data_IF_906862416305
#
_entry.id   IF_906862416305
#
_cell.length_a   1.000
_cell.length_b   1.000
_cell.length_c   1.000
_cell.angle_alpha   90.00
_cell.angle_beta   90.00
_cell.angle_gamma   90.00
#
_symmetry.space_group_name_H-M   'P 1'
#
loop_
_entity.id
_entity.type
_entity.pdbx_description
1 polymer ?
#
# COMPACT_ATOMS: atom_id res chain seq x y z
N UNK A 1 7.45 -5.45 -15.09
CA UNK A 1 7.02 -5.09 -13.35
C UNK A 1 7.79 -5.78 -12.45
N UNK A 2 8.97 -5.13 -11.76
CA UNK A 2 10.02 -5.66 -10.91
C UNK A 2 9.12 -6.16 -9.68
N UNK A 3 9.76 -7.07 -9.30
CA UNK A 3 9.61 -7.95 -8.87
C UNK A 3 8.62 -7.64 -6.87
N UNK A 4 10.15 -6.64 -6.60
CA UNK A 4 10.03 -5.50 -5.49
C UNK A 4 8.97 -4.69 -5.49
N UNK A 5 8.34 -4.25 -6.10
CA UNK A 5 6.80 -3.20 -6.11
C UNK A 5 5.56 -4.68 -6.02
N UNK A 6 5.97 -5.70 -6.48
CA UNK A 6 4.81 -6.73 -5.91
C UNK A 6 5.14 -7.39 -4.42
N UNK A 7 6.61 -7.50 -4.18
CA UNK A 7 6.61 -7.41 -2.68
C UNK A 7 5.98 -6.66 -1.70
N UNK A 8 6.83 -5.39 -2.18
CA UNK A 8 5.97 -4.18 -1.32
C UNK A 8 4.78 -3.88 -1.06
N UNK A 9 3.98 -4.29 -2.46
CA UNK A 9 2.50 -4.40 -2.50
C UNK A 9 1.93 -5.30 -1.59
N UNK A 10 2.41 -6.64 -2.03
CA UNK A 10 2.09 -7.95 -0.87
C UNK A 10 1.93 -7.98 0.53
N UNK A 11 3.20 -7.10 1.08
CA UNK A 11 3.70 -6.86 2.53
C UNK A 11 3.00 -6.01 2.89
N UNK A 12 2.50 -4.67 2.18
CA UNK A 12 1.30 -3.58 2.47
C UNK A 12 -0.02 -4.44 2.80
N UNK A 13 -0.34 -5.28 1.94
CA UNK A 13 -1.63 -5.84 1.95
C UNK A 13 -1.65 -6.81 3.49
N UNK A 14 -0.53 -7.53 3.93
CA UNK A 14 -0.78 -8.15 5.03
C UNK A 14 -0.42 -6.77 5.99
N UNK A 15 -0.04 -5.94 6.20
CA UNK A 15 -0.29 -4.94 7.11
C UNK A 15 -1.78 -4.45 7.18
N UNK A 16 -1.96 -3.92 6.21
CA UNK A 16 -3.71 -3.70 5.72
C UNK A 16 -4.84 -4.59 7.05
N UNK A 17 -4.49 -6.10 6.41
CA UNK A 17 -5.23 -7.19 6.75
C UNK A 17 -5.14 -7.18 8.28
N UNK A 18 -3.92 -7.09 8.84
CA UNK A 18 -3.49 -6.52 10.39
C UNK A 18 -3.82 -5.15 11.09
N UNK A 19 -4.85 -4.70 10.37
CA UNK A 19 -5.09 -3.36 10.66
C UNK A 19 -4.05 -2.30 10.90
N UNK A 20 -2.85 -2.66 10.34
CA UNK A 20 -1.79 -1.62 10.49
C UNK A 20 -1.38 -0.58 9.34
N UNK A 21 -2.70 0.19 9.17
CA UNK A 21 -2.92 0.88 8.08
C UNK A 21 -1.46 1.81 7.78
N UNK A 22 -0.79 2.60 8.83
CA UNK A 22 0.00 3.36 8.71
C UNK A 22 1.35 2.88 7.86
N UNK A 23 1.60 1.48 8.74
CA UNK A 23 2.48 0.88 8.07
C UNK A 23 2.10 0.51 6.28
N UNK A 24 0.72 -0.12 6.05
CA UNK A 24 0.17 -0.84 5.02
C UNK A 24 1.18 0.81 4.45
N UNK A 25 0.48 1.73 4.65
CA UNK A 25 0.42 3.35 3.41
C UNK A 25 1.84 3.35 3.10
N UNK A 26 2.61 3.27 3.69
CA UNK A 26 4.30 3.48 3.86
C UNK A 26 4.49 2.43 2.66
N UNK A 27 4.54 1.57 3.05
CA UNK A 27 4.38 0.41 1.71
C UNK A 27 3.83 0.83 0.23
N UNK A 28 2.95 1.23 0.11
CA UNK A 28 2.13 1.28 -0.87
C UNK A 28 3.03 2.56 -1.10
N UNK A 29 3.31 4.03 -0.42
CA UNK A 29 3.95 4.93 -1.18
C UNK A 29 5.53 4.47 -1.19
N UNK A 30 6.31 3.74 -0.96
CA UNK A 30 7.24 2.80 -1.56
C UNK A 30 7.12 2.40 -2.36
N UNK A 31 6.20 1.18 -3.03
CA UNK A 31 5.72 0.64 -4.12
C UNK A 31 5.74 1.93 -5.18
N UNK A 32 4.69 2.94 -5.09
CA UNK A 32 4.68 4.18 -5.94
C UNK A 32 5.38 4.82 -6.29
N UNK A 33 6.84 5.03 -5.07
CA UNK A 33 8.25 5.29 -5.87
C UNK A 33 9.24 4.52 -7.31
N UNK A 34 8.74 2.88 -7.07
CA UNK A 34 9.01 2.00 -7.81
C UNK A 34 8.10 1.61 -9.07
N UNK A 35 7.09 2.35 -8.98
CA UNK A 35 6.27 1.93 -10.27
C UNK A 35 5.18 2.66 -10.27
N UNK A 36 5.34 4.29 -11.07
CA UNK A 36 4.63 5.36 -10.39
C UNK A 36 3.23 4.95 -11.07
N UNK A 37 3.14 4.21 -12.29
CA UNK A 37 2.38 3.79 -13.56
C UNK A 37 1.37 2.81 -13.10
N UNK A 38 1.47 2.34 -11.93
CA UNK A 38 0.71 1.52 -10.99
C UNK A 38 -0.69 2.22 -10.23
N UNK A 39 -2.00 2.15 -10.89
CA UNK A 39 -2.83 2.69 -10.00
C UNK A 39 -3.46 1.87 -9.01
N UNK A 40 -2.91 0.92 -9.05
CA UNK A 40 -3.66 -0.57 -7.64
C UNK A 40 -2.71 0.47 -6.41
N UNK A 41 -1.56 0.51 -6.81
CA UNK A 41 -1.37 1.13 -5.67
C UNK A 41 -1.47 2.13 -5.19
N UNK A 42 -2.24 3.28 -5.71
CA UNK A 42 -2.45 4.20 -5.47
C UNK A 42 -4.07 4.44 -4.45
N UNK A 43 -4.52 3.32 -5.16
CA UNK A 43 -5.90 2.91 -4.61
C UNK A 43 -5.86 2.27 -3.24
N UNK A 44 -4.83 1.21 -3.33
CA UNK A 44 -4.25 0.70 -1.91
C UNK A 44 -4.45 1.57 -1.09
N UNK A 45 -3.21 2.71 -1.28
CA UNK A 45 -2.88 3.52 -0.53
C UNK A 45 -4.40 4.28 -0.19
N UNK A 46 -5.02 4.82 -0.43
CA UNK A 46 -6.31 5.78 -0.53
C UNK A 46 -7.48 4.73 0.45
N UNK A 47 -7.36 3.56 -0.15
CA UNK A 47 -8.23 2.59 1.41
C UNK A 47 -7.07 3.08 2.76
N UNK A 48 -6.38 2.52 2.72
CA UNK A 48 -5.54 2.66 3.99
C UNK A 48 -6.05 4.33 4.94
N UNK A 49 -5.80 5.37 4.28
CA UNK A 49 -6.71 6.81 4.88
C UNK A 49 -7.47 6.34 4.84
N UNK A 50 -8.61 5.85 4.26
CA UNK A 50 -10.03 5.61 4.60
C UNK A 50 -10.12 5.25 5.74
N UNK A 51 -9.19 3.66 6.16
CA UNK A 51 -9.49 2.99 7.15
C UNK A 51 -8.68 3.41 7.96
N UNK A 52 -8.03 4.13 8.42
CA UNK A 52 -7.39 5.35 8.93
C UNK A 52 -8.26 6.12 9.73
N UNK A 53 -9.14 7.07 9.07
CA UNK A 53 -10.25 8.48 9.21
C UNK A 53 -11.18 7.61 9.14
N UNK A 54 -11.96 6.38 9.68
CA UNK A 54 -13.02 5.29 9.90
C UNK A 54 -13.28 4.60 11.18
N UNK A 55 -12.24 5.33 12.43
CA UNK A 55 -12.63 4.67 13.86
C UNK A 55 -12.63 6.14 14.59
#
# INVERSE_FOLDING_TARGET
>A
MSDEVKRLKDEGNAFFAKKQYFRASELYSKAILLDDHNTVLYANRAACRIAMNQY
#
